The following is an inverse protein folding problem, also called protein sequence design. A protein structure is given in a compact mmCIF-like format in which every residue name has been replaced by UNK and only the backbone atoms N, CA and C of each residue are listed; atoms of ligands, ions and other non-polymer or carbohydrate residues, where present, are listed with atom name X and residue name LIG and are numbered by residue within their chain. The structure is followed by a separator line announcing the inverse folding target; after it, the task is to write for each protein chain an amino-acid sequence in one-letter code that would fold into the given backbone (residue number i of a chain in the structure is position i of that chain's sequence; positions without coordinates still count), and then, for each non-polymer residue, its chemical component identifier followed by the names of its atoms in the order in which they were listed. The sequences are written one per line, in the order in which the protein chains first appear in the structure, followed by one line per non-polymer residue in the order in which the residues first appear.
data_IF_465802268963
#
_entry.id   IF_465802268963
#
_cell.length_a   1.000
_cell.length_b   1.000
_cell.length_c   1.000
_cell.angle_alpha   90.00
_cell.angle_beta   90.00
_cell.angle_gamma   90.00
#
_symmetry.space_group_name_H-M   'P 1'
#
loop_
_entity.id
_entity.type
_entity.pdbx_description
1 polymer ?
#
# COMPACT_ATOMS: atom_id res chain seq x y z
N UNK A 1 8.25 48.38 23.32
CA UNK A 1 8.80 47.18 22.70
C UNK A 1 7.90 46.14 22.10
N UNK A 2 7.46 46.37 20.75
CA UNK A 2 6.36 45.12 20.22
C UNK A 2 7.45 43.55 19.33
N UNK A 3 7.55 42.56 20.20
CA UNK A 3 8.13 41.29 19.93
C UNK A 3 7.07 40.84 18.75
N UNK A 4 8.06 40.68 17.76
CA UNK A 4 7.73 40.34 15.96
C UNK A 4 8.03 38.62 16.62
N UNK A 5 6.25 38.40 16.25
CA UNK A 5 6.13 36.70 16.08
C UNK A 5 6.17 36.17 14.68
N UNK A 6 7.53 36.16 13.61
CA UNK A 6 7.18 35.57 12.47
C UNK A 6 7.09 34.03 12.66
N UNK A 7 5.88 33.42 12.13
CA UNK A 7 5.22 32.51 11.75
C UNK A 7 5.93 31.97 10.79
N UNK A 8 7.44 31.05 10.90
CA UNK A 8 7.87 30.08 9.86
C UNK A 8 7.04 29.32 9.51
N UNK A 9 6.26 29.23 8.46
CA UNK A 9 5.69 28.26 7.47
C UNK A 9 6.63 27.49 7.19
N UNK A 10 6.81 26.58 7.18
CA UNK A 10 7.85 25.06 6.35
C UNK A 10 6.72 24.62 5.42
N UNK A 11 6.83 24.69 4.66
CA UNK A 11 6.53 23.91 3.54
C UNK A 11 7.27 22.99 2.97
N UNK A 12 6.88 21.64 3.61
CA UNK A 12 7.81 20.33 3.27
C UNK A 12 7.11 20.20 1.70
N UNK A 13 8.20 20.35 0.84
CA UNK A 13 7.55 20.06 -0.65
C UNK A 13 8.24 18.65 -0.26
N UNK A 14 7.74 17.37 -0.05
CA UNK A 14 7.83 15.95 -0.39
C UNK A 14 7.91 15.58 -1.60
N UNK A 15 9.40 15.92 -2.84
CA UNK A 15 9.83 15.46 -3.54
C UNK A 15 9.83 13.70 -4.05
N UNK A 16 8.12 13.45 -4.53
CA UNK A 16 8.05 12.23 -4.38
C UNK A 16 9.13 11.89 -5.39
N UNK A 17 9.79 11.21 -5.73
CA UNK A 17 10.55 10.71 -7.30
C UNK A 17 10.38 9.20 -7.57
N UNK A 18 9.95 9.60 -8.63
CA UNK A 18 9.03 9.06 -9.28
C UNK A 18 9.61 7.77 -9.58
N UNK A 19 9.98 6.54 -9.30
CA UNK A 19 10.39 5.44 -9.57
C UNK A 19 10.78 5.55 -11.05
N UNK A 20 11.70 5.76 -11.84
CA UNK A 20 12.47 5.58 -13.09
C UNK A 20 11.68 3.85 -13.39
N UNK A 21 10.86 3.75 -14.38
CA UNK A 21 10.19 2.54 -15.04
C UNK A 21 12.03 2.30 -15.53
N UNK A 22 12.81 1.41 -15.20
CA UNK A 22 14.20 0.92 -16.05
C UNK A 22 13.11 -0.27 -16.72
N UNK A 23 12.93 0.60 -17.59
CA UNK A 23 12.74 -1.12 -19.30
C UNK A 23 13.68 -1.85 -19.37
N UNK A 24 13.68 -3.22 -18.40
CA UNK A 24 14.78 -4.03 -18.58
C UNK A 24 14.16 -4.50 -20.06
N UNK A 25 15.22 -3.60 -20.58
CA UNK A 25 15.41 -4.57 -22.15
C UNK A 25 16.21 -5.66 -22.36
N UNK A 26 14.97 -6.67 -22.50
CA UNK A 26 15.32 -8.36 -22.95
C UNK A 26 16.24 -8.42 -23.69
N UNK A 27 17.70 -7.87 -23.80
CA UNK A 27 19.27 -8.45 -24.35
C UNK A 27 20.16 -9.33 -23.47
N UNK A 28 19.65 -8.84 -22.28
CA UNK A 28 20.63 -9.58 -21.27
C UNK A 28 20.89 -10.91 -20.51
N UNK A 29 20.12 -11.91 -21.69
CA UNK A 29 19.87 -13.31 -21.38
C UNK A 29 21.04 -13.89 -21.93
N UNK A 30 22.39 -13.61 -22.15
CA UNK A 30 23.41 -13.89 -22.27
C UNK A 30 24.52 -14.92 -22.01
N UNK A 31 24.42 -14.66 -20.40
CA UNK A 31 25.78 -14.68 -19.94
C UNK A 31 25.33 -15.54 -18.25
N UNK A 32 23.61 -16.22 -18.12
CA UNK A 32 23.35 -16.94 -17.24
C UNK A 32 24.31 -17.87 -17.40
N UNK A 33 25.43 -18.24 -17.26
CA UNK A 33 26.42 -19.04 -17.52
C UNK A 33 25.72 -19.94 -16.09
N UNK A 34 24.70 -19.82 -15.43
CA UNK A 34 24.56 -20.84 -14.32
C UNK A 34 25.18 -22.68 -14.11
N UNK A 35 26.17 -22.72 -13.33
CA UNK A 35 26.90 -23.29 -13.16
C UNK A 35 25.26 -24.02 -12.16
N UNK A 36 24.80 -25.28 -13.05
CA UNK A 36 23.83 -26.34 -12.23
C UNK A 36 25.23 -27.51 -11.89
N UNK A 37 25.28 -26.58 -10.68
CA UNK A 37 26.12 -27.68 -9.92
C UNK A 37 25.24 -28.67 -9.27
N UNK A 38 25.44 -29.83 -9.77
CA UNK A 38 25.02 -31.65 -9.85
C UNK A 38 24.43 -32.00 -8.46
N UNK A 39 23.07 -31.97 -9.06
CA UNK A 39 21.93 -32.79 -7.77
C UNK A 39 21.88 -34.05 -8.77
N UNK A 40 22.76 -34.61 -8.72
CA UNK A 40 23.01 -36.33 -8.94
C UNK A 40 22.36 -36.91 -7.58
N UNK A 41 21.20 -36.77 -7.12
CA UNK A 41 20.67 -37.56 -6.35
C UNK A 41 19.33 -38.75 -6.78
N UNK A 42 20.23 -39.83 -7.09
CA UNK A 42 19.82 -40.78 -6.75
C UNK A 42 18.57 -41.41 -6.82
N UNK A 43 17.66 -41.11 -8.00
CA UNK A 43 16.13 -41.82 -7.83
C UNK A 43 16.63 -43.36 -8.53
N UNK A 44 16.42 -44.20 -7.58
CA UNK A 44 16.19 -45.52 -7.73
C UNK A 44 15.06 -45.92 -8.31
N UNK A 45 14.75 -46.42 -9.39
CA UNK A 45 14.25 -46.89 -10.49
C UNK A 45 13.71 -48.13 -9.62
N UNK A 46 12.12 -48.56 -9.46
CA UNK A 46 11.22 -49.98 -8.99
C UNK A 46 11.06 -50.40 -10.11
N UNK A 47 11.76 -51.45 -10.36
CA UNK A 47 11.71 -52.23 -11.09
C UNK A 47 10.36 -53.34 -10.55
N UNK A 48 8.83 -53.03 -11.33
CA UNK A 48 8.07 -53.81 -11.03
C UNK A 48 7.77 -54.79 -11.99
N UNK A 49 7.68 -56.14 -11.80
CA UNK A 49 7.50 -57.50 -12.65
C UNK A 49 6.36 -57.36 -13.95
N UNK A 50 6.40 -57.83 -14.96
CA UNK A 50 5.74 -59.10 -15.58
C UNK A 50 4.29 -59.17 -15.61
N UNK A 51 3.58 -58.58 -16.38
CA UNK A 51 2.61 -58.92 -17.30
C UNK A 51 2.60 -58.85 -18.80
N UNK A 52 2.42 -59.89 -19.78
CA UNK A 52 2.46 -59.92 -21.20
C UNK A 52 0.69 -60.43 -21.28
N UNK A 53 0.59 -59.46 -22.09
CA UNK A 53 -0.51 -60.07 -23.02
C UNK A 53 -1.13 -59.10 -23.98
N UNK A 54 -1.37 -58.89 -25.33
CA UNK A 54 -2.79 -58.52 -25.85
C UNK A 54 -3.26 -57.18 -25.61
N UNK A 55 -3.09 -56.49 -26.52
CA UNK A 55 -3.79 -55.20 -27.42
C UNK A 55 -3.06 -54.36 -28.39
N UNK A 56 -2.57 -54.88 -29.54
CA UNK A 56 -2.25 -53.78 -30.13
C UNK A 56 -3.20 -53.94 -31.03
N UNK A 57 -3.93 -52.96 -31.31
CA UNK A 57 -4.58 -52.65 -32.23
C UNK A 57 -5.18 -50.53 -32.53
N UNK A 58 -4.84 -50.28 -33.39
CA UNK A 58 -5.47 -48.71 -33.09
C UNK A 58 -4.59 -47.55 -32.12
N UNK A 59 -3.07 -47.44 -32.45
CA UNK A 59 -2.49 -46.45 -32.56
C UNK A 59 -2.71 -45.55 -33.84
N UNK A 60 -3.86 -45.14 -33.86
CA UNK A 60 -4.01 -43.56 -34.96
C UNK A 60 -2.60 -43.37 -35.11
N UNK A 61 -2.41 -42.65 -36.31
CA UNK A 61 -1.06 -42.58 -36.96
C UNK A 61 -0.91 -40.67 -36.64
N UNK A 62 -0.82 -40.32 -35.50
CA UNK A 62 0.02 -38.97 -34.96
C UNK A 62 1.44 -39.11 -34.98
N UNK A 63 2.01 -38.63 -35.80
CA UNK A 63 3.43 -38.92 -35.73
C UNK A 63 4.10 -38.14 -34.68
N UNK A 64 4.45 -38.73 -33.62
CA UNK A 64 4.98 -38.60 -32.30
C UNK A 64 6.07 -37.71 -32.43
N UNK A 65 6.20 -36.52 -33.04
CA UNK A 65 7.16 -35.18 -32.37
C UNK A 65 7.76 -35.39 -31.53
N UNK A 66 8.91 -36.48 -30.89
CA UNK A 66 9.42 -36.75 -29.89
C UNK A 66 10.47 -35.54 -30.10
N UNK A 67 9.89 -34.30 -28.95
CA UNK A 67 10.55 -33.02 -28.26
C UNK A 67 11.73 -34.23 -27.53
N UNK A 68 13.33 -33.74 -27.98
CA UNK A 68 14.12 -34.47 -27.93
C UNK A 68 13.94 -34.99 -25.96
N UNK A 69 15.17 -35.11 -25.64
CA UNK A 69 15.22 -35.08 -23.79
C UNK A 69 15.30 -33.90 -23.73
N UNK A 70 16.62 -33.07 -24.36
CA UNK A 70 16.94 -31.83 -24.17
C UNK A 70 15.79 -30.64 -24.55
N UNK A 71 14.94 -31.10 -25.12
CA UNK A 71 13.76 -29.55 -25.34
C UNK A 71 12.93 -30.00 -24.28
N UNK A 72 12.70 -31.21 -23.46
CA UNK A 72 12.34 -31.72 -22.43
C UNK A 72 13.15 -30.63 -20.95
N UNK A 73 14.01 -31.01 -20.83
CA UNK A 73 14.77 -30.41 -19.76
C UNK A 73 14.84 -28.64 -19.92
N UNK A 74 14.93 -28.14 -21.28
CA UNK A 74 14.98 -26.89 -21.92
C UNK A 74 13.97 -26.31 -21.14
N UNK A 75 12.54 -26.72 -21.18
CA UNK A 75 11.42 -26.60 -20.65
C UNK A 75 11.07 -26.75 -19.34
N UNK A 76 11.49 -27.40 -19.10
CA UNK A 76 11.71 -27.61 -17.20
C UNK A 76 12.38 -26.38 -16.51
N UNK A 77 13.33 -26.07 -17.07
CA UNK A 77 14.20 -24.73 -17.03
C UNK A 77 13.66 -23.64 -16.73
N UNK A 78 13.15 -23.29 -17.72
CA UNK A 78 12.45 -22.31 -18.21
C UNK A 78 10.91 -22.24 -17.12
N UNK A 79 9.96 -23.47 -16.66
CA UNK A 79 9.29 -23.41 -15.58
C UNK A 79 9.55 -22.86 -14.40
N UNK A 80 10.71 -23.82 -14.02
CA UNK A 80 11.56 -23.14 -12.51
C UNK A 80 12.20 -21.56 -12.77
N UNK A 81 12.42 -21.22 -13.58
CA UNK A 81 12.11 -19.86 -13.56
C UNK A 81 11.58 -18.94 -13.42
N UNK A 82 10.52 -19.35 -14.32
CA UNK A 82 9.85 -18.16 -14.59
C UNK A 82 8.65 -18.52 -13.16
N UNK A 83 8.76 -19.58 -12.53
CA UNK A 83 7.93 -19.58 -10.96
C UNK A 83 8.84 -18.93 -9.96
N UNK A 84 10.15 -19.02 -10.23
CA UNK A 84 11.17 -18.25 -9.17
C UNK A 84 10.91 -16.49 -9.46
N UNK A 85 10.54 -15.87 -10.76
CA UNK A 85 10.21 -14.73 -10.90
C UNK A 85 8.60 -14.34 -10.41
N UNK A 86 7.89 -15.34 -10.52
CA UNK A 86 6.14 -15.17 -9.97
C UNK A 86 6.31 -15.25 -8.98
N UNK A 87 7.14 -15.70 -8.13
CA UNK A 87 7.17 -15.75 -5.75
C UNK A 87 8.09 -15.00 -5.57
N UNK A 88 8.80 -14.20 -6.76
CA UNK A 88 9.97 -13.02 -6.11
C UNK A 88 8.68 -11.67 -6.37
N UNK A 89 7.91 -11.75 -7.82
CA UNK A 89 7.02 -10.13 -7.77
C UNK A 89 6.01 -10.45 -6.93
N UNK A 90 5.32 -11.56 -6.35
CA UNK A 90 4.40 -11.75 -5.57
C UNK A 90 4.71 -11.68 -4.34
N UNK A 91 6.35 -11.24 -3.95
CA UNK A 91 6.38 -10.81 -2.29
C UNK A 91 6.55 -9.28 -2.46
N UNK A 92 7.27 -8.64 -3.63
CA UNK A 92 7.42 -7.62 -3.61
C UNK A 92 5.95 -6.96 -3.87
N UNK A 93 4.86 -7.39 -4.09
CA UNK A 93 3.26 -6.85 -4.53
C UNK A 93 2.89 -6.76 -2.82
N UNK A 94 3.29 -8.20 -2.34
CA UNK A 94 2.88 -8.28 -0.81
C UNK A 94 3.35 -6.94 0.17
N UNK A 95 3.97 -7.14 -0.46
CA UNK A 95 5.35 -5.30 0.69
C UNK A 95 4.58 -4.65 0.43
N UNK A 96 4.07 -3.97 -0.84
CA UNK A 96 3.82 -2.97 -1.11
C UNK A 96 2.36 -2.59 -0.99
N UNK A 97 1.64 -4.30 -0.82
CA UNK A 97 0.10 -3.95 -0.03
C UNK A 97 0.10 -3.69 1.16
N UNK A 98 1.07 -4.17 2.10
CA UNK A 98 1.40 -3.99 3.34
C UNK A 98 1.51 -2.73 3.55
N UNK A 99 2.48 -1.71 2.87
CA UNK A 99 2.76 -0.70 3.52
C UNK A 99 1.49 0.14 3.14
N UNK A 100 0.83 0.02 1.94
CA UNK A 100 -0.67 1.12 1.50
C UNK A 100 -1.19 0.55 2.95
N UNK A 101 -1.84 -0.59 3.58
CA UNK A 101 -2.53 -0.80 4.44
C UNK A 101 -1.78 0.14 5.78
N UNK A 102 -0.75 -0.17 6.03
CA UNK A 102 0.14 0.54 6.81
C UNK A 102 -0.57 1.90 6.98
N UNK A 103 -0.02 3.19 5.85
CA UNK A 103 -0.21 3.94 6.08
C UNK A 103 -1.73 4.50 6.04
N UNK A 104 -2.79 3.34 5.07
CA UNK A 104 -4.06 3.91 5.06
C UNK A 104 -4.72 3.77 6.72
N UNK A 105 -4.24 2.99 7.06
CA UNK A 105 -4.62 2.76 8.92
C UNK A 105 -3.80 4.40 9.53
N UNK A 106 -2.83 4.81 9.12
CA UNK A 106 -2.21 5.68 10.07
C UNK A 106 -3.08 7.17 9.33
N UNK A 107 -3.66 7.05 8.12
CA UNK A 107 -4.48 8.46 7.93
C UNK A 107 -5.82 8.58 8.17
N UNK A 108 -6.18 7.43 8.58
CA UNK A 108 -8.06 6.61 9.05
C UNK A 108 -7.89 7.39 11.09
N UNK A 109 -6.66 7.02 11.43
CA UNK A 109 -6.22 7.80 13.31
C UNK A 109 -5.93 8.60 12.91
N UNK A 110 -5.24 9.86 12.18
CA UNK A 110 -4.98 11.39 11.63
C UNK A 110 -6.48 11.82 11.70
N UNK A 111 -7.49 11.25 11.16
CA UNK A 111 -9.05 11.52 10.45
C UNK A 111 -9.50 11.44 11.33
N UNK A 112 -9.51 10.37 12.97
CA UNK A 112 -10.59 9.89 13.32
C UNK A 112 -10.06 11.32 14.97
N UNK A 113 -8.44 11.66 14.77
CA UNK A 113 -8.07 12.65 15.71
C UNK A 113 -8.65 13.87 15.44
N UNK A 114 -9.10 14.19 14.75
CA UNK A 114 -9.41 15.61 13.70
C UNK A 114 -10.47 15.35 14.20
N UNK A 115 -11.31 14.69 13.79
CA UNK A 115 -12.84 14.57 14.05
C UNK A 115 -12.95 15.00 15.95
N UNK A 116 -12.59 14.41 16.36
CA UNK A 116 -12.46 14.64 17.94
C UNK A 116 -12.14 16.25 18.47
N UNK A 117 -10.90 16.68 17.67
CA UNK A 117 -10.98 18.42 17.78
C UNK A 117 -11.89 18.90 17.81
N UNK A 118 -12.47 18.61 16.12
CA UNK A 118 -13.34 19.47 15.49
C UNK A 118 -14.35 19.65 16.38
N UNK A 119 -14.77 18.46 17.50
CA UNK A 119 -16.01 18.22 18.07
C UNK A 119 -15.74 19.46 19.37
N UNK A 120 -14.28 19.22 19.86
CA UNK A 120 -14.82 20.18 21.29
C UNK A 120 -14.41 21.35 20.86
N UNK A 121 -13.69 22.09 19.76
CA UNK A 121 -13.63 23.16 19.18
C UNK A 121 -15.07 23.47 18.89
N UNK A 122 -16.08 22.87 18.52
CA UNK A 122 -17.55 22.76 18.05
C UNK A 122 -18.37 23.39 19.60
N UNK A 123 -17.61 22.70 20.40
CA UNK A 123 -18.50 22.53 21.81
C UNK A 123 -17.63 23.88 22.77
N UNK A 124 -16.58 24.40 22.60
CA UNK A 124 -16.07 25.79 23.05
C UNK A 124 -16.53 26.73 22.23
N UNK A 125 -16.60 26.96 21.30
CA UNK A 125 -17.47 28.01 20.44
C UNK A 125 -19.00 28.07 20.83
N UNK A 126 -19.61 27.11 21.11
CA UNK A 126 -21.09 27.11 21.44
C UNK A 126 -20.88 27.80 23.04
N UNK A 127 -20.27 27.77 23.99
CA UNK A 127 -19.99 27.79 25.34
C UNK A 127 -19.37 29.76 24.92
N UNK A 128 -18.28 30.06 23.98
CA UNK A 128 -18.29 31.37 23.60
C UNK A 128 -19.08 32.51 23.02
N UNK A 129 -20.20 31.75 22.39
CA UNK A 129 -21.04 32.25 21.55
C UNK A 129 -21.85 32.67 22.75
N UNK A 130 -22.55 31.60 23.40
CA UNK A 130 -23.73 32.00 24.99
C UNK A 130 -22.66 32.87 25.96
N UNK A 131 -21.53 32.77 25.76
CA UNK A 131 -20.85 34.06 27.30
C UNK A 131 -20.61 35.49 26.71
N UNK A 132 -20.74 35.31 25.11
CA UNK A 132 -20.99 37.08 24.53
C UNK A 132 -22.39 37.23 24.40
N UNK A 133 -22.92 36.35 24.09
CA UNK A 133 -24.47 36.65 23.97
C UNK A 133 -25.06 37.45 25.50
N UNK A 134 -24.71 36.49 26.86
CA UNK A 134 -25.27 37.28 28.25
C UNK A 134 -24.34 38.38 28.30
N UNK A 135 -23.58 38.67 28.49
CA UNK A 135 -22.56 39.69 28.55
C UNK A 135 -23.16 41.36 27.39
N UNK A 136 -23.43 40.42 26.43
CA UNK A 136 -24.58 41.89 25.42
C UNK A 136 -25.47 41.91 25.69
N UNK A 137 -26.49 41.45 26.97
CA UNK A 137 -27.61 41.49 27.27
C UNK A 137 -27.40 42.04 28.72
N UNK A 138 -26.54 41.96 29.50
CA UNK A 138 -26.05 42.89 30.51
C UNK A 138 -25.69 44.01 30.27
N UNK A 139 -24.71 44.36 29.08
CA UNK A 139 -24.30 45.30 28.68
C UNK A 139 -25.03 46.67 28.32
N UNK A 140 -26.88 46.14 27.88
CA UNK A 140 -27.80 46.96 27.55
C UNK A 140 -28.94 46.89 28.42
N UNK A 141 -29.23 46.12 29.48
CA UNK A 141 -29.33 46.65 30.50
C UNK A 141 -28.86 47.38 31.57
N UNK A 142 -27.25 47.82 31.58
CA UNK A 142 -26.85 48.81 32.61
C UNK A 142 -26.57 50.07 31.45
N UNK A 143 -26.97 49.90 30.15
CA UNK A 143 -27.00 51.08 29.80
C UNK A 143 -28.44 51.87 30.09
N UNK A 144 -29.47 51.01 29.93
CA UNK A 144 -31.05 51.35 30.16
C UNK A 144 -30.80 52.04 31.19
N UNK A 145 -30.26 50.82 32.67
CA UNK A 145 -30.93 51.87 33.73
C UNK A 145 -29.67 53.04 34.11
N UNK A 146 -28.62 53.49 33.51
CA UNK A 146 -27.74 54.39 33.67
C UNK A 146 -28.62 55.88 33.13
N UNK A 147 -28.98 55.35 31.74
CA UNK A 147 -29.90 56.30 31.26
C UNK A 147 -30.94 57.33 32.08
N UNK A 148 -31.71 56.15 32.77
CA UNK A 148 -33.21 56.25 33.50
C UNK A 148 -32.59 57.11 34.91
N UNK A 149 -31.00 56.97 35.55
CA UNK A 149 -30.87 57.60 36.24
C UNK A 149 -30.42 58.97 36.05
N UNK A 150 -29.78 59.20 34.94
CA UNK A 150 -28.80 61.13 34.48
C UNK A 150 -30.71 61.39 34.07
N UNK A 151 -31.66 60.82 33.41
CA UNK A 151 -32.88 61.31 33.30
C UNK A 151 -33.68 62.25 34.60
N UNK A 152 -33.32 61.41 35.98
CA UNK A 152 -33.99 61.75 37.26
C UNK A 152 -33.37 62.91 37.74
N UNK A 153 -31.75 63.67 37.33
CA UNK A 153 -31.55 64.61 37.95
C UNK A 153 -31.63 66.07 36.93
N UNK A 154 -32.17 65.63 36.12
CA UNK A 154 -32.00 66.91 34.96
C UNK A 154 -33.93 67.74 35.46
#
# INVERSE_FOLDING_TARGET
MLADESSLERTMTEEHACPTEVALTFEETKDLDVRIIDVARTSNLSKTGRGKNAATTILEKHDPSMYSIDDALKMECHIIVALGMIRYKSHDLEAYLQLQLLSATKVADMIDNLKKKLKDMKVKLGTTWSTANNLKKQLTESYTTMSLRDLEIT
#
